data_IF_314464143319
#
_entry.id   IF_314464143319
#
_cell.length_a   1.000
_cell.length_b   1.000
_cell.length_c   1.000
_cell.angle_alpha   90.00
_cell.angle_beta   90.00
_cell.angle_gamma   90.00
#
_symmetry.space_group_name_H-M   'P 1'
#
loop_
_entity.id
_entity.type
_entity.pdbx_description
1 polymer ?
#
# COMPACT_ATOMS: atom_id res chain seq x y z
N UNK A 1 -13.31 17.07 -23.31
CA UNK A 1 -13.96 17.03 -21.96
C UNK A 1 -14.66 15.74 -21.89
N UNK A 2 -13.65 14.98 -21.55
CA UNK A 2 -14.09 13.52 -21.21
C UNK A 2 -15.25 13.90 -20.52
N UNK A 3 -16.65 13.20 -20.69
CA UNK A 3 -17.61 12.71 -20.26
C UNK A 3 -18.14 11.76 -19.50
N UNK A 4 -16.78 11.39 -18.24
CA UNK A 4 -16.94 10.16 -17.45
C UNK A 4 -18.29 9.47 -17.15
N UNK A 5 -18.74 8.38 -17.69
CA UNK A 5 -20.29 7.71 -17.26
C UNK A 5 -20.25 7.55 -15.57
N UNK A 6 -21.42 8.09 -15.50
CA UNK A 6 -21.93 8.07 -14.05
C UNK A 6 -21.48 6.08 -13.57
N UNK A 7 -21.16 5.15 -14.08
CA UNK A 7 -20.83 4.32 -13.42
C UNK A 7 -19.17 3.98 -13.35
N UNK A 8 -18.81 4.86 -14.43
CA UNK A 8 -17.13 4.54 -14.16
C UNK A 8 -17.12 5.48 -13.25
N UNK A 9 -17.98 6.85 -13.07
CA UNK A 9 -17.61 7.66 -11.64
C UNK A 9 -17.72 7.17 -10.55
N UNK A 10 -18.57 6.03 -10.49
CA UNK A 10 -19.25 5.53 -9.38
C UNK A 10 -18.08 4.36 -8.53
N UNK A 11 -17.79 3.53 -9.89
CA UNK A 11 -16.33 2.89 -9.54
C UNK A 11 -15.32 3.59 -9.26
N UNK A 12 -14.54 4.43 -9.73
CA UNK A 12 -13.55 5.55 -9.18
C UNK A 12 -13.77 6.08 -7.33
N UNK A 13 -14.78 6.34 -7.40
CA UNK A 13 -15.26 6.71 -5.85
C UNK A 13 -14.97 5.58 -4.90
N UNK A 14 -15.46 3.87 -5.07
CA UNK A 14 -15.17 3.57 -4.43
C UNK A 14 -13.40 2.72 -4.27
N UNK A 15 -13.13 2.96 -5.42
CA UNK A 15 -11.18 2.69 -5.61
C UNK A 15 -10.55 3.58 -4.78
N UNK A 16 -11.23 5.41 -4.69
CA UNK A 16 -10.75 5.57 -3.89
C UNK A 16 -10.98 6.03 -2.09
N UNK A 17 -12.61 5.64 -2.35
CA UNK A 17 -12.43 5.58 -0.60
C UNK A 17 -11.98 4.37 -0.01
N UNK A 18 -11.31 3.31 -0.76
CA UNK A 18 -10.24 2.53 -0.32
C UNK A 18 -8.86 2.57 -0.40
N UNK A 19 -8.91 3.79 -0.80
CA UNK A 19 -7.75 4.01 -0.60
C UNK A 19 -6.97 5.42 0.82
N UNK A 20 -7.81 6.27 1.02
CA UNK A 20 -7.86 7.09 1.75
C UNK A 20 -8.95 6.63 3.30
N UNK A 21 -9.57 5.61 2.84
CA UNK A 21 -10.29 5.17 4.07
C UNK A 21 -11.40 6.38 4.60
N UNK A 22 -11.43 7.55 4.20
CA UNK A 22 -12.64 8.62 4.60
C UNK A 22 -12.61 9.96 3.07
N UNK A 23 -13.78 10.00 2.49
CA UNK A 23 -13.88 10.87 1.82
C UNK A 23 -14.79 12.45 1.76
N UNK A 24 -14.78 13.23 1.72
CA UNK A 24 -15.40 14.55 1.67
C UNK A 24 -16.41 14.73 0.86
N UNK A 25 -18.13 15.17 0.44
CA UNK A 25 -18.84 14.85 -0.50
C UNK A 25 -18.25 16.03 -1.42
N UNK A 26 -17.15 17.07 -0.76
CA UNK A 26 -16.64 18.45 -1.50
C UNK A 26 -15.28 18.07 -1.92
N UNK A 27 -14.67 17.43 -1.35
CA UNK A 27 -13.58 16.57 -2.35
C UNK A 27 -13.85 15.47 -3.37
N UNK A 28 -14.69 14.78 -3.36
CA UNK A 28 -15.37 13.99 -4.54
C UNK A 28 -16.04 15.15 -5.54
N UNK A 29 -16.70 15.75 -5.11
CA UNK A 29 -17.18 16.84 -6.01
C UNK A 29 -16.07 17.76 -7.15
N UNK A 30 -15.01 18.02 -6.04
CA UNK A 30 -13.60 18.83 -7.15
C UNK A 30 -13.60 18.06 -8.22
N UNK A 31 -13.04 16.74 -7.34
CA UNK A 31 -12.20 15.93 -8.65
C UNK A 31 -12.85 15.25 -9.45
N UNK A 32 -14.16 15.13 -9.34
CA UNK A 32 -15.03 14.49 -10.46
C UNK A 32 -15.62 15.71 -11.67
N UNK A 33 -15.42 16.80 -11.06
CA UNK A 33 -16.13 17.82 -11.56
C UNK A 33 -17.42 18.04 -11.83
N UNK A 34 -18.11 17.83 -10.71
CA UNK A 34 -19.57 17.37 -10.54
C UNK A 34 -20.39 18.07 -9.19
N UNK A 35 -21.28 18.47 -9.40
CA UNK A 35 -22.19 18.88 -8.21
C UNK A 35 -21.96 18.04 -7.04
N UNK A 36 -21.88 18.30 -5.88
CA UNK A 36 -22.57 17.69 -4.50
C UNK A 36 -23.37 16.93 -4.34
N UNK A 37 -24.56 17.55 -5.20
CA UNK A 37 -26.00 16.74 -5.41
C UNK A 37 -25.46 15.34 -5.94
N UNK A 38 -24.74 15.41 -7.37
CA UNK A 38 -24.35 14.45 -7.74
C UNK A 38 -23.52 13.13 -6.98
N UNK A 39 -22.49 13.71 -6.44
CA UNK A 39 -22.21 12.86 -5.45
C UNK A 39 -22.50 12.01 -4.38
N UNK A 40 -23.76 12.93 -3.78
CA UNK A 40 -24.55 12.47 -2.91
C UNK A 40 -25.54 11.31 -3.55
N UNK A 41 -25.92 11.69 -4.75
CA UNK A 41 -27.09 10.44 -5.33
C UNK A 41 -26.29 9.32 -5.73
N UNK A 42 -24.58 9.22 -6.34
CA UNK A 42 -24.15 8.48 -6.35
C UNK A 42 -23.29 7.30 -5.20
N UNK A 43 -23.02 8.14 -3.64
CA UNK A 43 -22.69 7.88 -2.82
C UNK A 43 -24.34 6.84 -2.36
N UNK A 44 -25.07 7.49 -2.48
CA UNK A 44 -26.62 6.66 -1.99
C UNK A 44 -26.67 5.28 -2.65
N UNK A 45 -26.77 5.54 -3.75
CA UNK A 45 -26.65 4.26 -4.97
C UNK A 45 -25.14 3.02 -4.31
N UNK A 46 -24.06 3.82 -3.90
CA UNK A 46 -23.16 2.64 -3.48
C UNK A 46 -23.51 2.23 -1.98
N UNK A 47 -24.05 2.86 -1.29
CA UNK A 47 -24.46 2.82 0.11
C UNK A 47 -25.45 1.24 0.24
N UNK A 48 -26.81 1.60 -0.83
CA UNK A 48 -27.35 0.85 -1.56
C UNK A 48 -26.89 -0.32 -1.73
N UNK A 49 -25.77 -0.41 -2.90
CA UNK A 49 -25.29 -1.58 -2.92
C UNK A 49 -23.90 -2.15 -1.66
N UNK A 50 -23.86 -1.68 -0.68
CA UNK A 50 -23.23 -2.23 0.23
C UNK A 50 -21.95 -1.55 0.28
N UNK A 51 -21.43 -1.12 -1.05
CA UNK A 51 -19.95 -0.54 -1.41
C UNK A 51 -19.38 0.39 -0.72
N UNK A 52 -20.12 1.55 -0.11
CA UNK A 52 -19.46 2.68 0.82
C UNK A 52 -20.62 2.32 2.14
N UNK A 53 -20.20 3.49 3.16
CA UNK A 53 -21.48 3.70 3.88
C UNK A 53 -20.66 5.27 4.17
N UNK A 54 -22.41 6.09 4.43
CA UNK A 54 -22.49 7.36 4.71
C UNK A 54 -21.60 7.73 6.08
N UNK A 55 -20.90 8.68 6.37
CA UNK A 55 -20.30 9.31 7.79
C UNK A 55 -20.49 11.04 7.52
N UNK A 56 -20.97 11.80 8.46
CA UNK A 56 -20.61 13.25 8.54
C UNK A 56 -20.17 13.74 7.34
N UNK A 57 -20.54 14.28 6.52
CA UNK A 57 -20.48 15.01 5.24
C UNK A 57 -19.75 14.37 4.50
N UNK A 58 -19.53 12.66 4.09
CA UNK A 58 -18.86 12.28 3.44
C UNK A 58 -19.41 10.84 3.39
N UNK A 59 -18.43 9.71 2.79
CA UNK A 59 -18.23 8.40 2.62
C UNK A 59 -17.33 7.61 3.38
N UNK A 60 -17.17 6.85 3.60
CA UNK A 60 -16.23 5.43 4.07
C UNK A 60 -16.50 4.03 3.09
N UNK A 61 -15.76 3.25 3.11
CA UNK A 61 -15.89 1.98 2.25
C UNK A 61 -16.55 1.30 3.16
N UNK A 62 -17.40 0.43 2.76
CA UNK A 62 -18.24 -0.61 3.75
C UNK A 62 -17.23 -1.62 3.85
N UNK A 63 -17.43 -1.74 5.77
CA UNK A 63 -16.49 -2.60 6.24
C UNK A 63 -16.21 -4.14 6.14
N UNK A 64 -17.66 -4.36 4.82
CA UNK A 64 -17.58 -6.17 3.90
C UNK A 64 -17.69 -5.11 2.48
N UNK A 65 -17.22 -4.14 1.81
CA UNK A 65 -17.26 -4.00 0.47
C UNK A 65 -16.22 -5.19 0.40
N UNK A 66 -17.06 -6.26 -0.80
CA UNK A 66 -16.34 -7.35 -1.50
C UNK A 66 -15.03 -6.02 -2.39
N UNK A 67 -13.98 -6.22 -2.64
CA UNK A 67 -13.14 -5.82 -3.35
C UNK A 67 -13.71 -6.26 -4.62
N UNK A 68 -13.76 -5.11 -5.49
CA UNK A 68 -13.96 -5.07 -7.19
C UNK A 68 -13.06 -6.47 -7.73
N UNK A 69 -14.05 -7.07 -8.33
CA UNK A 69 -13.11 -8.25 -9.16
C UNK A 69 -11.98 -7.65 -10.10
N UNK A 70 -10.28 -8.09 -9.53
CA UNK A 70 -9.43 -7.73 -9.53
C UNK A 70 -8.72 -6.79 -9.11
N UNK A 71 -9.17 -6.68 -7.65
CA UNK A 71 -8.53 -5.77 -6.68
C UNK A 71 -7.52 -6.96 -5.63
N UNK A 72 -6.38 -7.29 -5.59
CA UNK A 72 -5.48 -8.19 -5.38
C UNK A 72 -5.32 -7.73 -3.90
N UNK A 73 -6.64 -7.71 -2.79
CA UNK A 73 -6.67 -7.32 -1.33
C UNK A 73 -6.11 -8.21 -0.60
N UNK A 74 -4.50 -8.95 -0.84
CA UNK A 74 -4.00 -10.20 -0.22
C UNK A 74 -3.64 -9.58 1.18
N UNK A 75 -3.68 -10.35 2.18
CA UNK A 75 -2.94 -10.01 3.62
C UNK A 75 -1.77 -10.28 4.01
N UNK A 76 -1.30 -9.79 4.30
CA UNK A 76 0.63 -9.72 4.94
C UNK A 76 0.47 -11.63 5.50
N UNK A 77 1.39 -12.18 5.25
CA UNK A 77 1.94 -13.46 5.52
C UNK A 77 2.14 -13.36 7.02
N UNK A 78 2.59 -12.20 7.38
CA UNK A 78 3.79 -12.39 8.40
C UNK A 78 2.76 -11.35 9.82
N UNK A 79 2.09 -10.29 9.38
CA UNK A 79 1.46 -9.77 10.34
C UNK A 79 0.23 -9.58 10.28
N UNK A 80 -0.89 -10.28 9.14
CA UNK A 80 -2.12 -10.52 8.77
C UNK A 80 -2.86 -8.94 8.39
N UNK A 81 -1.92 -7.60 8.32
CA UNK A 81 -2.51 -6.56 7.82
C UNK A 81 -3.12 -6.35 5.90
N UNK A 82 -3.66 -5.38 5.67
CA UNK A 82 -3.53 -5.51 4.25
C UNK A 82 -2.23 -5.07 3.70
N UNK A 83 -2.07 -5.54 2.78
CA UNK A 83 -0.91 -5.30 1.88
C UNK A 83 -1.24 -4.05 1.16
N UNK A 84 -0.13 -3.03 0.99
CA UNK A 84 -0.88 -1.78 0.22
C UNK A 84 0.15 -1.86 -0.91
N UNK A 85 -0.09 -1.30 -2.24
CA UNK A 85 0.54 -0.77 -3.26
C UNK A 85 1.80 -0.87 -3.00
N UNK A 86 1.68 0.32 -2.38
CA UNK A 86 3.44 1.29 -2.34
C UNK A 86 4.07 0.59 -1.67
N UNK A 87 3.97 -0.50 -0.81
CA UNK A 87 5.04 -0.58 0.13
C UNK A 87 5.27 -2.38 0.25
N UNK A 88 4.07 -2.86 -0.88
CA UNK A 88 4.28 -4.29 -1.24
C UNK A 88 5.70 -5.13 -0.86
N UNK A 89 5.73 -5.78 -0.60
CA UNK A 89 7.23 -6.89 -0.98
C UNK A 89 6.72 -8.03 -1.53
N UNK A 90 6.89 -9.11 -2.39
CA UNK A 90 6.60 -10.40 -3.14
C UNK A 90 7.48 -11.06 -2.97
N UNK A 91 7.46 -12.39 -2.65
CA UNK A 91 8.34 -13.66 -2.51
C UNK A 91 7.39 -14.43 -3.46
N UNK A 92 8.41 -15.29 -4.15
CA UNK A 92 8.01 -16.09 -5.44
C UNK A 92 9.24 -17.26 -4.78
N UNK A 93 7.86 -18.81 -4.23
CA UNK A 93 8.76 -19.72 -4.29
C UNK A 93 9.31 -20.33 -5.59
N UNK A 94 10.20 -21.38 -5.29
CA UNK A 94 10.33 -22.61 -6.53
C UNK A 94 9.48 -23.34 -7.32
N UNK A 95 8.37 -23.34 -6.35
CA UNK A 95 7.24 -23.84 -7.31
C UNK A 95 6.09 -23.00 -7.79
N UNK A 96 6.75 -21.61 -7.81
CA UNK A 96 5.56 -20.30 -8.22
C UNK A 96 4.72 -19.96 -7.23
N UNK A 97 4.39 -20.67 -5.93
CA UNK A 97 3.76 -20.07 -5.17
C UNK A 97 4.01 -18.58 -4.57
N UNK A 98 3.18 -17.60 -4.85
CA UNK A 98 3.85 -16.17 -4.21
C UNK A 98 2.65 -15.97 -2.37
N UNK A 99 3.96 -15.24 -2.01
CA UNK A 99 3.51 -14.63 -1.02
C UNK A 99 3.75 -13.19 -0.53
N UNK A 100 3.21 -13.15 0.15
CA UNK A 100 3.25 -10.95 0.11
C UNK A 100 3.14 -10.61 1.28
N UNK A 101 3.61 -8.84 1.41
CA UNK A 101 3.86 -8.60 2.66
C UNK A 101 3.40 -7.01 2.77
N UNK A 102 3.13 -6.75 3.95
CA UNK A 102 2.64 -4.88 3.88
C UNK A 102 3.72 -4.21 3.65
N UNK A 103 4.55 -4.54 4.21
CA UNK A 103 5.88 -3.51 3.90
C UNK A 103 7.49 -4.11 3.97
N UNK A 104 8.26 -3.95 3.58
CA UNK A 104 10.04 -4.30 3.46
C UNK A 104 10.15 -4.94 4.64
N UNK A 105 9.63 -4.46 5.96
CA UNK A 105 9.82 -4.98 7.42
C UNK A 105 9.40 -6.40 7.29
N UNK A 106 8.38 -6.31 6.98
CA UNK A 106 7.20 -8.22 7.40
C UNK A 106 8.38 -8.67 6.01
N UNK A 107 8.29 -8.06 4.76
CA UNK A 107 9.11 -8.77 4.14
C UNK A 107 10.64 -9.48 4.27
N UNK A 108 11.52 -8.42 4.99
CA UNK A 108 12.81 -9.30 5.44
C UNK A 108 12.75 -10.29 6.51
N UNK A 109 11.15 -9.87 7.36
CA UNK A 109 11.32 -11.30 8.30
C UNK A 109 10.76 -12.46 7.73
N UNK A 110 9.86 -12.47 7.51
CA UNK A 110 9.23 -13.65 5.86
C UNK A 110 10.62 -13.75 5.16
N UNK A 111 11.63 -13.29 4.54
CA UNK A 111 12.84 -13.97 3.92
C UNK A 111 13.34 -14.32 4.95
N UNK A 112 13.66 -14.30 6.37
CA UNK A 112 14.64 -14.84 6.99
C UNK A 112 13.87 -16.08 7.30
N UNK A 113 12.78 -16.36 7.39
CA UNK A 113 12.02 -17.68 7.70
C UNK A 113 11.94 -18.66 6.48
N UNK A 114 11.85 -17.87 4.98
CA UNK A 114 11.68 -18.68 3.74
C UNK A 114 12.61 -19.19 3.52
N UNK A 115 12.72 -20.52 2.96
CA UNK A 115 13.73 -21.59 1.78
C UNK A 115 13.20 -21.87 0.96
N UNK A 116 14.45 -21.86 -0.18
CA UNK A 116 13.84 -22.06 -1.30
C UNK A 116 12.92 -20.73 -2.29
N UNK A 117 13.56 -19.81 -2.47
CA UNK A 117 12.86 -18.51 -2.67
C UNK A 117 13.81 -18.40 -3.98
N UNK A 118 12.76 -18.43 -5.30
CA UNK A 118 13.36 -18.07 -7.11
C UNK A 118 13.23 -16.63 -7.05
N UNK A 119 12.94 -15.66 -6.48
CA UNK A 119 12.27 -14.40 -6.27
C UNK A 119 12.33 -13.28 -5.50
N UNK A 120 12.59 -12.62 -4.82
CA UNK A 120 12.52 -11.45 -4.10
C UNK A 120 11.93 -10.04 -4.42
N UNK A 121 10.58 -9.05 -4.70
CA UNK A 121 10.27 -8.20 -5.03
C UNK A 121 9.90 -7.34 -4.05
N UNK A 122 10.37 -5.53 -4.01
CA UNK A 122 9.58 -4.88 -3.20
C UNK A 122 9.24 -3.53 -4.07
N UNK A 123 8.06 -2.76 -3.84
CA UNK A 123 7.89 -1.66 -4.47
C UNK A 123 8.54 -0.80 -4.33
N UNK A 124 9.06 0.00 -5.16
CA UNK A 124 10.07 1.25 -5.05
C UNK A 124 8.79 2.02 -4.80
N UNK A 125 9.13 3.07 -3.45
CA UNK A 125 8.19 3.92 -2.16
C UNK A 125 8.03 5.21 -3.23
N UNK A 126 8.93 5.64 -4.23
CA UNK A 126 8.28 7.09 -4.59
C UNK A 126 7.54 6.87 -5.59
N UNK A 127 8.05 5.62 -7.08
CA UNK A 127 7.28 5.64 -8.19
C UNK A 127 6.35 3.95 -8.00
N UNK A 128 6.34 3.45 -7.13
CA UNK A 128 5.51 2.14 -6.93
C UNK A 128 6.06 0.78 -7.77
N UNK A 129 7.48 0.81 -8.81
CA UNK A 129 8.13 -0.05 -9.57
C UNK A 129 8.14 -1.20 -8.59
N UNK A 130 7.49 -2.41 -8.79
CA UNK A 130 8.44 -3.76 -8.41
C UNK A 130 9.92 -4.07 -8.75
N UNK A 131 10.83 -3.90 -7.45
CA UNK A 131 11.97 -4.06 -8.27
C UNK A 131 12.85 -5.34 -7.30
N UNK A 132 14.18 -5.86 -7.88
CA UNK A 132 14.78 -6.88 -7.37
C UNK A 132 15.19 -6.73 -5.67
N UNK A 133 14.34 -6.70 -4.72
CA UNK A 133 14.76 -6.61 -3.39
C UNK A 133 16.25 -6.15 -2.80
N UNK A 134 16.87 -7.26 -3.60
CA UNK A 134 18.82 -7.73 -3.43
C UNK A 134 19.47 -6.71 -4.12
N UNK A 135 18.72 -5.88 -4.64
CA UNK A 135 19.60 -5.23 -5.27
C UNK A 135 18.98 -3.26 -4.75
N UNK A 136 18.10 -3.66 -4.08
CA UNK A 136 17.79 -1.77 -4.00
C UNK A 136 18.42 -1.23 -2.54
N UNK A 137 18.02 0.23 -2.58
CA UNK A 137 18.61 0.38 -1.47
C UNK A 137 17.30 1.05 -0.34
N UNK A 138 17.16 0.78 0.83
CA UNK A 138 16.52 0.93 1.93
C UNK A 138 16.50 1.70 3.03
N UNK A 139 15.91 3.16 3.42
CA UNK A 139 15.42 3.51 4.54
C UNK A 139 15.01 3.05 5.46
N UNK A 140 15.57 2.68 6.76
CA UNK A 140 14.98 2.36 7.87
C UNK A 140 14.62 3.36 9.08
N UNK A 141 13.83 3.47 9.58
CA UNK A 141 13.59 4.40 10.78
C UNK A 141 13.46 6.10 10.33
N UNK A 142 12.91 6.00 8.79
CA UNK A 142 13.07 7.43 8.68
C UNK A 142 11.22 7.91 9.59
N UNK A 143 11.03 9.44 9.32
CA UNK A 143 9.61 10.04 9.96
C UNK A 143 8.28 9.71 9.55
N UNK A 144 8.20 8.90 8.32
CA UNK A 144 7.30 8.59 7.66
C UNK A 144 6.65 7.12 8.14
N UNK A 145 5.34 7.56 8.42
CA UNK A 145 4.72 6.25 9.11
C UNK A 145 4.09 4.72 8.61
N UNK A 146 4.61 3.91 8.73
CA UNK A 146 4.25 2.89 8.02
C UNK A 146 3.55 1.64 8.68
N UNK A 147 3.18 0.52 8.28
CA UNK A 147 2.18 -1.06 9.27
C UNK A 147 2.78 -1.16 10.44
N UNK A 148 4.61 -1.35 10.26
CA UNK A 148 5.57 -1.81 10.95
C UNK A 148 6.38 -0.95 11.49
N UNK A 149 7.09 -1.10 12.86
CA UNK A 149 8.17 -0.30 13.43
C UNK A 149 9.39 -1.27 13.33
N UNK A 150 10.58 -0.65 13.38
CA UNK A 150 11.17 0.31 12.65
C UNK A 150 10.37 0.05 10.88
N UNK A 151 9.98 1.33 10.80
CA UNK A 151 9.32 1.36 9.26
C UNK A 151 10.74 1.01 8.18
N UNK A 152 10.43 0.71 7.25
CA UNK A 152 11.50 0.41 6.15
C UNK A 152 10.72 0.49 4.91
N UNK A 153 11.43 1.82 4.27
CA UNK A 153 11.30 1.88 2.82
C UNK A 153 11.93 1.33 1.56
N UNK A 154 11.72 1.41 -0.11
CA UNK A 154 12.48 0.84 -0.32
C UNK A 154 12.56 1.32 -1.43
N UNK A 155 13.70 1.32 -2.33
CA UNK A 155 14.10 2.52 -3.43
C UNK A 155 15.13 1.82 -4.60
N UNK A 156 14.71 2.12 -5.38
CA UNK A 156 15.51 1.55 -6.90
C UNK A 156 17.02 1.78 -6.82
N UNK A 157 16.84 3.31 -6.61
CA UNK A 157 17.91 3.78 -6.88
C UNK A 157 18.58 4.61 -5.92
N UNK A 158 19.73 4.18 -5.50
CA UNK A 158 20.52 4.64 -4.06
C UNK A 158 20.22 6.35 -3.96
N UNK A 159 20.41 7.10 -4.99
CA UNK A 159 20.76 9.01 -5.50
C UNK A 159 18.78 9.11 -4.80
N UNK A 160 18.02 8.20 -5.22
CA UNK A 160 16.29 9.00 -4.48
C UNK A 160 16.40 8.72 -3.22
N UNK A 161 16.88 6.93 -2.73
CA UNK A 161 16.78 7.29 -1.09
C UNK A 161 17.50 8.13 -0.52
N UNK A 162 19.03 8.89 -0.70
CA UNK A 162 19.45 9.95 -0.12
C UNK A 162 19.02 11.31 -0.42
N UNK A 163 18.11 11.30 -1.46
CA UNK A 163 17.81 12.41 -1.59
C UNK A 163 16.03 12.68 -0.41
N UNK A 164 15.52 11.28 -0.41
CA UNK A 164 14.37 10.87 0.60
C UNK A 164 15.21 11.46 1.80
N UNK A 165 15.93 10.49 2.39
CA UNK A 165 16.78 10.71 3.42
C UNK A 165 17.10 11.89 4.55
N UNK A 166 17.35 12.51 3.38
CA UNK A 166 17.72 14.19 3.34
C UNK A 166 16.45 15.26 3.94
N UNK A 167 15.52 14.75 3.34
CA UNK A 167 14.38 15.35 3.97
C UNK A 167 13.54 14.92 5.31
N UNK A 168 13.68 13.26 5.28
CA UNK A 168 12.84 12.38 6.19
C UNK A 168 13.53 11.66 7.11
N UNK A 169 14.86 11.57 7.20
CA UNK A 169 15.64 11.27 8.11
C UNK A 169 16.07 9.84 7.60
N UNK A 170 16.21 8.99 9.08
CA UNK A 170 16.43 7.21 8.87
C UNK A 170 17.96 6.92 8.35
N UNK A 171 18.34 5.68 8.40
CA UNK A 171 19.68 5.07 8.28
C UNK A 171 19.11 4.79 6.34
N UNK A 172 20.02 5.08 5.94
CA UNK A 172 20.75 4.43 4.15
C UNK A 172 21.29 2.95 4.53
N UNK A 173 20.82 1.60 4.07
CA UNK A 173 20.99 0.45 4.22
C UNK A 173 20.98 -0.43 2.69
N UNK A 174 21.63 -1.60 2.28
CA UNK A 174 21.67 -2.16 1.55
C UNK A 174 20.65 -3.14 1.70
N UNK A 175 20.44 -4.10 1.22
CA UNK A 175 19.77 -5.48 1.27
C UNK A 175 20.12 -6.38 2.92
N UNK A 176 21.48 -6.52 2.91
CA UNK A 176 21.80 -7.05 3.66
C UNK A 176 22.16 -6.56 5.19
N UNK A 177 22.70 -4.98 4.86
CA UNK A 177 22.08 -4.36 6.19
C UNK A 177 20.65 -4.32 6.70
N UNK A 178 20.15 -4.03 5.79
CA UNK A 178 18.48 -4.11 6.25
C UNK A 178 18.06 -5.26 6.74
N UNK A 179 18.44 -5.97 6.26
CA UNK A 179 17.84 -7.85 7.05
C UNK A 179 18.87 -7.99 8.20
N UNK A 180 20.04 -7.71 8.61
CA UNK A 180 20.67 -7.61 9.84
C UNK A 180 19.76 -6.97 10.89
N UNK A 181 19.52 -5.10 10.40
CA UNK A 181 18.71 -4.65 11.51
C UNK A 181 17.05 -5.18 11.57
N UNK A 182 16.60 -5.59 10.52
CA UNK A 182 15.47 -6.08 11.14
C UNK A 182 15.30 -7.59 12.10
N UNK A 183 16.27 -8.59 11.45
CA UNK A 183 16.78 -9.55 12.57
C UNK A 183 16.76 -9.14 13.67
N UNK A 184 17.56 -8.73 14.14
CA UNK A 184 18.18 -8.17 15.56
C UNK A 184 17.52 -7.10 16.39
N UNK A 185 16.64 -6.74 15.66
CA UNK A 185 15.42 -5.66 16.13
C UNK A 185 14.31 -6.48 16.87
N UNK A 186 13.84 -7.89 16.41
CA UNK A 186 13.18 -8.81 17.21
C UNK A 186 13.51 -9.60 17.98
N UNK A 187 14.63 -9.48 18.25
CA UNK A 187 15.19 -10.71 19.67
C UNK A 187 15.58 -10.24 20.46
N UNK A 188 14.48 -8.97 21.24
CA UNK A 188 14.07 -8.29 22.50
C UNK A 188 13.04 -8.56 23.22
N UNK A 189 12.57 -9.96 23.44
CA UNK A 189 11.86 -10.80 24.41
C UNK A 189 12.74 -11.18 25.41
#
# INVERSE_FOLDING_TARGET
>A
MDEILPEQRRAKIVEWLQEEQSLTIDQLARHFEVSAMTIHRDLDLLVKEGRARKVRGGAMPAADALPAPGSDQSQCAMCGKRVPRRTTWVVTGENGEQQQACCPHCGFLMHSHATGQQSTLAADFLYGQMVNAHQATFVVGSEVTLCCVPGVLCFASRSDAERFQRGFGGKLLDFAGAMVAMTTAHHGH
#
